data_IF_246687561666
#
_entry.id   IF_246687561666
#
_cell.length_a   1.000
_cell.length_b   1.000
_cell.length_c   1.000
_cell.angle_alpha   90.00
_cell.angle_beta   90.00
_cell.angle_gamma   90.00
#
_symmetry.space_group_name_H-M   'P 1'
#
loop_
_entity.id
_entity.type
_entity.pdbx_description
1 polymer ?
#
# COMPACT_ATOMS: atom_id res chain seq x y z
N UNK A 1 8.20 6.31 -20.26
CA UNK A 1 7.67 5.13 -20.18
C UNK A 1 7.71 5.05 -18.75
N UNK A 2 7.07 4.43 -18.00
CA UNK A 2 6.25 3.95 -16.96
C UNK A 2 5.94 3.03 -16.73
N UNK A 3 6.34 1.96 -15.61
CA UNK A 3 5.76 0.92 -15.54
C UNK A 3 5.18 0.55 -14.14
N UNK A 4 4.12 0.97 -13.97
CA UNK A 4 3.32 0.74 -12.18
C UNK A 4 2.85 -0.84 -12.40
N UNK A 5 3.05 -1.47 -11.09
CA UNK A 5 2.65 -2.68 -10.65
C UNK A 5 1.72 -2.42 -9.20
N UNK A 6 1.03 -3.09 -9.54
CA UNK A 6 -0.16 -3.20 -8.25
C UNK A 6 0.29 -4.70 -7.81
N UNK A 7 0.47 -4.34 -6.36
CA UNK A 7 0.75 -5.69 -5.48
C UNK A 7 -0.35 -5.69 -4.24
N UNK A 8 -0.83 -7.16 -3.90
CA UNK A 8 -1.74 -7.56 -3.03
C UNK A 8 -0.74 -7.56 -1.83
N UNK A 9 -1.34 -7.33 -0.76
CA UNK A 9 -0.62 -7.42 0.83
C UNK A 9 -0.88 -9.44 1.03
N UNK A 10 -0.12 -9.85 1.03
CA UNK A 10 -0.20 -11.21 1.54
C UNK A 10 0.42 -11.02 3.52
N UNK A 11 0.06 -12.10 4.18
CA UNK A 11 -0.04 -12.37 5.61
C UNK A 11 1.00 -13.72 5.66
N UNK A 12 2.99 -13.48 6.20
CA UNK A 12 3.43 -14.50 5.71
C UNK A 12 3.04 -15.54 6.88
N UNK A 13 2.86 -16.65 6.62
CA UNK A 13 3.04 -17.29 7.88
C UNK A 13 4.27 -18.37 8.63
N UNK A 14 4.39 -18.04 9.65
CA UNK A 14 5.31 -18.46 10.80
C UNK A 14 6.83 -17.33 11.07
N UNK A 15 6.06 -15.86 11.20
CA UNK A 15 6.29 -14.71 11.34
C UNK A 15 6.16 -14.57 12.74
N UNK A 16 6.80 -14.87 13.74
CA UNK A 16 6.63 -14.66 15.40
C UNK A 16 6.86 -13.02 15.82
N UNK A 17 7.69 -12.12 15.07
CA UNK A 17 8.38 -11.34 15.61
C UNK A 17 8.40 -10.06 14.40
N UNK A 18 7.89 -8.58 14.61
CA UNK A 18 7.78 -7.83 13.15
C UNK A 18 6.72 -7.63 12.97
N UNK A 19 6.51 -6.61 11.38
CA UNK A 19 5.64 -7.00 10.70
C UNK A 19 4.95 -8.81 9.46
N UNK A 20 4.24 -9.00 9.95
CA UNK A 20 3.78 -10.49 8.88
C UNK A 20 3.60 -9.39 7.55
N UNK A 21 3.42 -8.77 6.92
CA UNK A 21 2.70 -8.02 5.83
C UNK A 21 3.59 -8.21 5.17
N UNK A 22 3.59 -8.88 3.50
CA UNK A 22 4.57 -9.09 2.83
C UNK A 22 3.67 -9.05 1.62
N UNK A 23 4.42 -8.33 0.16
CA UNK A 23 4.08 -8.30 -1.11
C UNK A 23 4.19 -9.70 -2.20
N UNK A 24 3.82 -10.13 -2.76
CA UNK A 24 3.52 -10.97 -3.73
C UNK A 24 4.96 -10.43 -4.61
N UNK A 25 5.59 -11.63 -5.05
CA UNK A 25 6.72 -11.59 -6.22
C UNK A 25 7.87 -11.30 -5.78
N UNK A 26 8.49 -11.46 -4.47
CA UNK A 26 9.73 -12.05 -3.38
C UNK A 26 10.35 -10.19 -3.45
N UNK A 27 11.51 -10.15 -2.86
CA UNK A 27 12.23 -8.84 -3.11
C UNK A 27 12.89 -8.03 -4.14
N UNK A 28 12.66 -8.25 -5.63
CA UNK A 28 13.01 -7.92 -6.87
C UNK A 28 12.32 -6.28 -6.70
N UNK A 29 11.20 -6.28 -7.10
CA UNK A 29 10.35 -5.48 -7.11
C UNK A 29 10.42 -4.11 -6.10
N UNK A 30 10.36 -4.47 -5.05
CA UNK A 30 11.26 -3.90 -3.47
C UNK A 30 12.60 -3.01 -3.96
N UNK A 31 13.56 -3.58 -4.93
CA UNK A 31 14.94 -3.03 -5.08
C UNK A 31 14.51 -1.85 -6.35
N UNK A 32 13.99 -2.55 -7.41
CA UNK A 32 14.07 -2.27 -8.90
C UNK A 32 13.11 -0.79 -8.45
N UNK A 33 11.61 -0.72 -7.53
CA UNK A 33 11.07 0.28 -7.85
C UNK A 33 11.62 1.60 -7.69
N UNK A 34 11.65 2.48 -8.01
CA UNK A 34 11.83 4.00 -7.94
C UNK A 34 10.73 4.82 -6.54
N UNK A 35 9.57 4.46 -6.85
CA UNK A 35 8.58 4.84 -5.66
C UNK A 35 7.65 3.81 -5.18
N UNK A 36 7.42 3.52 -4.12
CA UNK A 36 6.26 2.33 -3.58
C UNK A 36 5.06 3.01 -2.68
N UNK A 37 3.98 3.07 -3.19
CA UNK A 37 2.61 3.46 -2.14
C UNK A 37 2.26 2.79 -1.78
N UNK A 38 1.99 2.78 0.02
CA UNK A 38 1.08 1.61 0.40
C UNK A 38 -0.32 2.65 0.55
N UNK A 39 -1.33 1.80 -0.39
CA UNK A 39 -2.69 2.47 0.05
C UNK A 39 -3.25 1.66 1.12
N UNK A 40 -3.99 1.92 1.87
CA UNK A 40 -5.14 1.82 2.86
C UNK A 40 -5.80 2.12 2.86
N UNK A 41 -7.47 1.67 3.10
CA UNK A 41 -8.90 2.15 3.10
C UNK A 41 -8.48 3.03 4.96
N UNK A 42 -9.04 3.65 5.12
CA UNK A 42 -9.47 4.39 6.66
C UNK A 42 -10.65 4.29 6.87
N UNK A 43 -11.33 5.87 6.81
CA UNK A 43 -12.62 5.31 7.24
C UNK A 43 -13.31 5.41 6.55
N UNK A 44 -14.65 4.99 6.39
CA UNK A 44 -16.11 4.63 5.57
C UNK A 44 -17.24 5.83 5.42
N UNK A 45 -16.95 6.89 4.56
CA UNK A 45 -17.92 8.12 4.36
C UNK A 45 -19.74 7.86 4.35
N UNK A 46 -20.14 8.36 4.96
CA UNK A 46 -21.66 7.76 5.57
C UNK A 46 -22.05 8.96 5.46
N UNK A 47 -23.40 9.00 4.34
CA UNK A 47 -24.48 10.30 4.40
C UNK A 47 -25.26 10.35 5.58
N UNK A 48 -26.17 11.29 6.15
CA UNK A 48 -26.89 11.56 7.37
C UNK A 48 -27.93 10.64 7.05
N UNK A 49 -28.12 9.90 5.56
CA UNK A 49 -29.23 8.94 5.91
C UNK A 49 -28.92 7.54 5.59
N UNK A 50 -27.72 7.67 6.42
CA UNK A 50 -26.89 6.17 6.61
C UNK A 50 -26.49 5.19 5.59
N UNK A 51 -26.72 5.70 4.16
CA UNK A 51 -25.68 5.90 2.87
C UNK A 51 -24.55 5.77 2.71
N UNK A 52 -23.75 4.44 2.04
CA UNK A 52 -22.20 4.40 2.12
C UNK A 52 -21.72 5.41 0.90
N UNK A 53 -21.11 6.67 1.09
CA UNK A 53 -21.28 7.10 -0.44
C UNK A 53 -19.87 6.89 -0.88
N UNK A 54 -18.71 6.75 0.01
CA UNK A 54 -17.39 6.10 -0.01
C UNK A 54 -16.57 5.45 1.02
N UNK A 55 -15.12 5.57 0.68
CA UNK A 55 -13.97 5.34 1.59
C UNK A 55 -13.07 6.61 1.28
N UNK A 56 -12.74 6.82 2.91
CA UNK A 56 -11.23 7.40 2.69
C UNK A 56 -10.31 6.77 2.66
N UNK A 57 -8.81 7.03 1.33
CA UNK A 57 -7.97 6.21 1.25
C UNK A 57 -7.08 6.91 2.35
N UNK A 58 -5.66 6.41 2.71
CA UNK A 58 -4.67 6.88 3.17
C UNK A 58 -3.42 6.27 2.39
N UNK A 59 -3.11 7.38 1.69
CA UNK A 59 -1.31 6.87 0.75
C UNK A 59 -0.77 7.17 1.42
N UNK A 60 0.54 6.28 1.71
CA UNK A 60 1.36 6.85 2.16
C UNK A 60 2.54 5.93 1.46
N UNK A 61 3.59 6.93 1.23
CA UNK A 61 5.15 6.48 0.41
C UNK A 61 5.74 5.99 1.10
N UNK A 62 6.21 4.67 0.84
CA UNK A 62 6.92 3.65 1.67
C UNK A 62 8.48 3.96 1.22
N UNK A 63 8.74 4.04 -0.11
CA UNK A 63 10.14 4.24 -1.01
C UNK A 63 10.00 5.41 -1.72
N UNK A 64 10.79 6.48 -1.70
CA UNK A 64 11.05 7.47 -3.11
C UNK A 64 12.57 6.92 -3.12
N UNK A 65 12.82 7.28 -4.02
CA UNK A 65 14.27 7.29 -4.42
C UNK A 65 14.67 8.77 -5.38
N UNK A 66 13.61 9.73 -5.49
CA UNK A 66 13.26 10.30 -6.31
C UNK A 66 14.10 11.83 -5.49
N UNK A 67 14.98 13.08 -5.67
CA UNK A 67 15.38 13.95 -5.00
C UNK A 67 13.81 14.74 -5.11
N UNK A 68 13.83 15.08 -3.44
CA UNK A 68 12.92 15.95 -3.06
C UNK A 68 12.94 17.56 -3.52
N UNK A 69 12.80 18.06 -4.46
CA UNK A 69 12.81 19.73 -4.61
C UNK A 69 12.15 20.54 -3.82
#
# INVERSE_FOLDING_TARGET
MYCLFINQLREKIGVMFGNPETTTGGNALKFYASVRLDIRRSTQLKDSSGNALGNKTRVKVVKIKLPTF
#
